data_IF_971730668904
#
_entry.id   IF_971730668904
#
_cell.length_a   1.000
_cell.length_b   1.000
_cell.length_c   1.000
_cell.angle_alpha   90.00
_cell.angle_beta   90.00
_cell.angle_gamma   90.00
#
_symmetry.space_group_name_H-M   'P 1'
#
loop_
_entity.id
_entity.type
_entity.pdbx_description
1 polymer ?
#
# COMPACT_ATOMS: atom_id res chain seq x y z
N UNK A 1 -15.64 15.35 -10.17
CA UNK A 1 -15.48 15.24 -11.81
C UNK A 1 -13.93 14.77 -11.58
N UNK A 2 -13.49 13.85 -12.32
CA UNK A 2 -12.25 13.56 -12.45
C UNK A 2 -11.23 15.00 -13.24
N UNK A 3 -10.14 15.27 -12.57
CA UNK A 3 -9.33 16.40 -13.83
C UNK A 3 -9.37 15.90 -15.25
N UNK A 4 -9.02 16.35 -16.10
CA UNK A 4 -8.77 16.24 -17.40
C UNK A 4 -7.37 15.58 -17.27
N UNK A 5 -6.18 15.62 -16.06
CA UNK A 5 -5.08 15.07 -16.53
C UNK A 5 -5.37 13.48 -16.66
N UNK A 6 -6.45 13.58 -15.04
CA UNK A 6 -6.89 12.11 -14.75
C UNK A 6 -7.37 11.25 -16.20
N UNK A 7 -8.62 12.22 -16.17
CA UNK A 7 -9.50 11.58 -17.71
C UNK A 7 -8.34 11.06 -18.71
N UNK A 8 -7.25 11.69 -19.53
CA UNK A 8 -6.36 11.42 -20.21
C UNK A 8 -5.45 10.51 -19.76
N UNK A 9 -5.12 10.33 -18.48
CA UNK A 9 -4.28 9.02 -17.97
C UNK A 9 -5.05 8.02 -18.56
N UNK A 10 -6.22 7.87 -17.59
CA UNK A 10 -7.51 6.73 -18.29
C UNK A 10 -7.62 6.57 -19.40
N UNK A 11 -7.39 7.59 -20.55
CA UNK A 11 -7.69 7.23 -21.66
C UNK A 11 -6.60 5.92 -22.30
N UNK A 12 -5.68 6.93 -21.89
CA UNK A 12 -4.04 6.13 -22.10
C UNK A 12 -3.91 4.41 -21.49
N UNK A 13 -4.61 4.39 -20.16
CA UNK A 13 -4.47 3.43 -19.44
C UNK A 13 -4.96 2.39 -20.64
N UNK A 14 -6.31 2.31 -20.97
CA UNK A 14 -7.44 1.49 -21.54
C UNK A 14 -6.75 1.72 -23.00
N UNK A 15 -6.44 2.49 -23.98
CA UNK A 15 -5.36 1.99 -25.07
C UNK A 15 -4.46 1.42 -24.97
N UNK A 16 -3.61 1.43 -23.64
CA UNK A 16 -2.58 0.77 -23.15
C UNK A 16 -3.09 -1.10 -23.34
N UNK A 17 -4.02 -1.22 -22.58
CA UNK A 17 -4.75 -2.79 -22.13
C UNK A 17 -5.17 -3.24 -23.79
N UNK A 18 -5.76 -2.59 -24.79
CA UNK A 18 -6.05 -3.37 -25.94
C UNK A 18 -4.84 -3.75 -26.36
N UNK A 19 -3.18 -3.03 -25.94
CA UNK A 19 -2.30 -3.66 -27.00
C UNK A 19 -1.34 -4.43 -26.02
N UNK A 20 -1.71 -4.76 -24.96
CA UNK A 20 -1.30 -5.60 -23.67
C UNK A 20 -0.98 -7.07 -24.16
N UNK A 21 -0.20 -7.78 -23.74
CA UNK A 21 0.15 -9.05 -23.80
C UNK A 21 -0.72 -9.77 -23.06
N UNK A 22 -1.07 -11.02 -22.65
CA UNK A 22 -1.41 -12.11 -21.61
C UNK A 22 -0.65 -11.32 -20.47
N UNK A 23 -1.31 -11.46 -19.29
CA UNK A 23 -0.60 -11.37 -18.44
C UNK A 23 0.28 -12.28 -17.94
N UNK A 24 1.57 -11.96 -17.61
CA UNK A 24 2.39 -12.70 -17.01
C UNK A 24 3.55 -11.78 -15.72
N UNK A 25 3.89 -12.70 -14.92
CA UNK A 25 5.01 -12.12 -13.84
C UNK A 25 5.52 -10.65 -14.26
N UNK A 26 6.62 -11.43 -15.68
CA UNK A 26 7.50 -10.64 -15.91
C UNK A 26 6.98 -9.36 -16.77
N UNK A 27 6.06 -9.40 -17.38
CA UNK A 27 4.93 -8.16 -17.67
C UNK A 27 4.92 -7.44 -16.86
N UNK A 28 4.27 -8.00 -15.68
CA UNK A 28 4.17 -7.19 -14.96
C UNK A 28 5.19 -6.06 -13.88
N UNK A 29 6.54 -6.82 -14.24
CA UNK A 29 7.67 -6.43 -13.07
C UNK A 29 8.25 -5.40 -14.67
N UNK A 30 7.89 -5.31 -15.71
CA UNK A 30 8.45 -4.61 -16.48
C UNK A 30 7.60 -3.66 -16.68
N UNK A 31 6.23 -3.35 -16.13
CA UNK A 31 5.23 -2.31 -16.47
C UNK A 31 5.63 -1.45 -15.12
N UNK A 32 5.83 -1.85 -14.01
CA UNK A 32 6.44 -1.35 -13.14
C UNK A 32 7.42 -0.10 -13.04
N UNK A 33 8.94 -1.37 -13.51
CA UNK A 33 9.79 -0.44 -13.91
C UNK A 33 9.70 0.68 -15.11
N UNK A 34 8.99 0.49 -16.37
CA UNK A 34 8.45 1.56 -16.59
C UNK A 34 7.94 2.73 -16.36
N UNK A 35 6.70 2.21 -15.35
CA UNK A 35 6.29 3.65 -14.65
C UNK A 35 7.08 4.08 -14.31
N UNK A 36 8.23 3.21 -12.92
CA UNK A 36 8.71 4.37 -12.25
C UNK A 36 9.92 5.18 -13.14
N UNK A 37 10.05 4.99 -14.14
CA UNK A 37 11.28 5.99 -14.92
C UNK A 37 10.45 7.00 -15.29
N UNK A 38 9.33 7.78 -15.32
CA UNK A 38 8.64 8.67 -15.81
C UNK A 38 8.31 9.81 -14.53
N UNK A 39 8.64 9.25 -13.43
CA UNK A 39 8.50 9.92 -12.02
C UNK A 39 9.90 9.84 -11.42
N UNK A 40 10.54 10.91 -11.77
CA UNK A 40 12.19 11.10 -11.24
C UNK A 40 12.04 11.64 -9.87
N UNK A 41 13.11 10.61 -9.08
CA UNK A 41 12.94 11.14 -7.79
C UNK A 41 13.03 12.60 -7.02
N UNK A 42 13.30 13.88 -6.55
CA UNK A 42 13.14 14.62 -6.58
C UNK A 42 14.56 14.98 -5.94
N UNK A 43 15.34 15.62 -6.23
CA UNK A 43 17.11 16.19 -5.82
C UNK A 43 17.17 15.94 -4.53
N UNK A 44 15.69 16.78 -3.59
CA UNK A 44 16.59 16.30 -2.18
C UNK A 44 15.95 15.49 -1.70
N UNK A 45 15.85 14.53 -2.10
CA UNK A 45 15.71 13.08 -1.40
C UNK A 45 17.04 12.38 -0.99
N UNK A 46 16.59 12.66 0.19
CA UNK A 46 18.06 11.52 0.43
C UNK A 46 17.55 10.05 0.55
N UNK A 47 18.38 8.65 0.05
CA UNK A 47 18.13 7.62 0.26
C UNK A 47 19.35 6.84 0.67
N UNK A 48 19.19 5.93 1.85
CA UNK A 48 19.92 5.07 1.86
C UNK A 48 19.80 3.57 2.60
N UNK A 49 20.29 2.98 1.79
CA UNK A 49 19.86 1.25 1.64
C UNK A 49 20.24 0.71 3.48
N UNK A 50 19.79 0.03 4.16
CA UNK A 50 19.79 -0.71 5.18
C UNK A 50 19.13 -2.20 5.00
N UNK A 51 19.76 -2.73 6.37
CA UNK A 51 19.60 -3.94 6.37
C UNK A 51 18.46 -3.71 7.29
N UNK A 52 16.89 -4.39 7.78
CA UNK A 52 16.55 -4.18 8.65
C UNK A 52 15.92 -5.57 8.99
N UNK A 53 16.88 -6.28 9.78
CA UNK A 53 16.82 -7.30 10.54
C UNK A 53 16.66 -8.60 9.36
N UNK A 54 18.04 -8.90 8.80
CA UNK A 54 18.06 -9.27 7.28
C UNK A 54 16.95 -9.31 6.07
N UNK A 55 16.47 -8.50 6.21
CA UNK A 55 15.55 -7.45 5.01
C UNK A 55 15.84 -6.67 4.42
N UNK A 56 16.28 -6.42 2.80
CA UNK A 56 16.63 -5.20 2.58
C UNK A 56 15.80 -3.97 2.48
N UNK A 57 16.10 -3.07 2.59
CA UNK A 57 14.91 -1.36 2.95
C UNK A 57 15.77 -0.27 2.36
N UNK A 58 15.35 0.90 2.42
CA UNK A 58 15.77 2.07 2.53
C UNK A 58 14.82 3.00 3.00
N UNK A 59 15.90 3.70 3.57
CA UNK A 59 15.51 4.70 4.09
C UNK A 59 15.23 5.82 3.58
N UNK A 60 14.08 6.74 3.38
CA UNK A 60 13.90 7.86 2.40
C UNK A 60 14.03 9.10 3.22
N UNK A 61 14.41 9.89 2.69
CA UNK A 61 14.03 11.35 3.84
C UNK A 61 13.93 12.52 3.05
N UNK A 62 13.50 13.77 3.78
CA UNK A 62 13.82 15.21 2.85
C UNK A 62 14.61 15.91 3.90
N UNK A 63 14.93 17.05 3.36
CA UNK A 63 15.35 18.23 4.67
C UNK A 63 14.62 18.64 5.46
N UNK A 64 14.70 18.25 6.53
CA UNK A 64 13.61 18.85 7.65
C UNK A 64 12.42 17.46 7.73
N UNK A 65 12.59 16.93 7.90
CA UNK A 65 12.09 15.46 8.01
C UNK A 65 12.39 15.35 9.39
N UNK A 66 11.37 14.93 10.64
CA UNK A 66 11.45 14.54 12.03
C UNK A 66 12.60 13.44 11.96
N UNK A 67 13.35 12.59 12.55
CA UNK A 67 13.67 11.61 12.49
C UNK A 67 13.01 10.48 13.52
N UNK A 68 12.71 10.94 14.18
CA UNK A 68 11.91 10.30 15.27
C UNK A 68 10.79 9.73 15.19
N UNK A 69 10.19 10.31 13.73
CA UNK A 69 8.37 9.70 13.22
C UNK A 69 9.04 9.09 12.03
N UNK A 70 8.68 8.03 12.02
CA UNK A 70 8.98 6.91 11.06
C UNK A 70 7.06 6.29 10.16
N UNK A 71 7.35 6.64 8.76
CA UNK A 71 6.26 5.72 8.41
C UNK A 71 7.46 4.22 7.84
N UNK A 72 6.84 3.20 7.92
CA UNK A 72 7.04 2.08 7.88
C UNK A 72 6.10 1.66 6.25
N UNK A 73 7.10 1.75 5.37
CA UNK A 73 6.12 1.31 3.83
C UNK A 73 6.41 -0.09 3.48
N UNK A 74 4.98 -0.17 2.92
CA UNK A 74 5.28 -1.59 2.30
C UNK A 74 4.23 -1.33 0.73
N UNK A 75 5.87 -1.29 -0.52
CA UNK A 75 5.42 -1.52 -2.15
C UNK A 75 3.83 -2.38 -2.16
N UNK A 76 3.33 -1.66 -3.55
CA UNK A 76 2.39 -2.44 -3.86
C UNK A 76 2.43 -3.27 -5.00
N UNK A 77 2.07 -3.87 -5.88
CA UNK A 77 2.49 -5.32 -6.86
C UNK A 77 2.14 -6.47 -6.43
N UNK A 78 1.15 -6.65 -6.07
CA UNK A 78 0.37 -7.88 -6.41
C UNK A 78 0.61 -8.98 -5.12
N UNK A 79 2.59 -8.84 -4.26
CA UNK A 79 3.40 -9.70 -3.89
C UNK A 79 4.01 -10.17 -4.46
N UNK A 80 3.88 -9.79 -6.07
CA UNK A 80 4.69 -10.94 -7.22
C UNK A 80 5.95 -9.76 -7.90
N UNK A 81 5.94 -8.46 -7.90
CA UNK A 81 6.30 -7.25 -8.39
C UNK A 81 6.20 -6.04 -7.84
N UNK A 82 7.22 -5.13 -7.90
CA UNK A 82 7.40 -4.12 -7.17
C UNK A 82 9.02 -4.18 -6.16
N UNK A 83 9.16 -3.43 -6.26
CA UNK A 83 10.31 -3.04 -4.70
C UNK A 83 10.55 -1.69 -4.25
N UNK A 84 11.67 -1.75 -3.11
CA UNK A 84 11.97 -0.61 -2.60
C UNK A 84 12.25 0.70 -3.23
N UNK A 85 13.13 0.29 -4.60
CA UNK A 85 13.65 1.61 -5.10
C UNK A 85 12.61 2.07 -6.02
N UNK A 86 11.63 1.76 -6.69
CA UNK A 86 10.56 1.79 -7.52
C UNK A 86 9.79 3.02 -6.51
N UNK A 87 9.72 2.96 -5.67
CA UNK A 87 8.60 3.74 -4.66
C UNK A 87 9.56 4.99 -3.99
N UNK A 88 11.03 4.26 -4.43
CA UNK A 88 11.84 6.03 -3.79
C UNK A 88 10.87 7.29 -3.80
N UNK A 89 10.07 7.84 -4.64
CA UNK A 89 9.24 8.99 -5.25
C UNK A 89 8.01 8.98 -4.69
N UNK A 90 7.38 8.18 -4.46
CA UNK A 90 6.13 8.68 -3.44
C UNK A 90 6.35 8.90 -2.06
N UNK A 91 7.66 7.93 -1.52
CA UNK A 91 8.53 8.05 -0.23
C UNK A 91 8.82 9.11 0.12
N UNK A 92 9.82 9.85 -1.04
CA UNK A 92 9.90 11.05 -0.95
C UNK A 92 8.74 12.08 -0.59
N UNK A 93 7.96 12.33 -1.27
CA UNK A 93 7.09 12.51 -1.40
C UNK A 93 5.67 12.46 0.21
N UNK A 94 5.45 11.36 0.50
CA UNK A 94 5.63 10.86 2.10
C UNK A 94 6.29 11.83 3.20
N UNK A 95 7.90 11.73 3.12
CA UNK A 95 8.36 12.13 3.79
C UNK A 95 8.81 13.62 3.99
N UNK A 96 8.44 14.47 3.15
CA UNK A 96 7.96 16.05 2.88
C UNK A 96 6.89 16.56 3.29
N UNK A 97 5.56 15.76 3.08
CA UNK A 97 4.11 16.15 2.93
C UNK A 97 4.10 16.27 4.89
N UNK A 98 4.45 14.45 5.40
CA UNK A 98 4.16 14.53 6.28
C UNK A 98 5.39 14.59 7.85
N UNK A 99 6.18 15.51 7.38
CA UNK A 99 7.58 15.62 8.09
C UNK A 99 8.61 14.47 8.55
N UNK A 100 8.75 12.90 7.98
CA UNK A 100 8.27 11.60 8.50
C UNK A 100 9.87 11.51 8.26
N UNK A 101 10.69 10.54 8.41
CA UNK A 101 11.46 9.23 7.58
C UNK A 101 10.52 8.31 7.04
N UNK A 102 10.36 7.85 5.54
CA UNK A 102 9.96 6.99 5.57
C UNK A 102 10.85 5.43 5.44
N UNK A 103 10.74 4.29 5.92
CA UNK A 103 11.29 2.53 5.56
C UNK A 103 10.70 2.31 4.84
N UNK A 104 11.24 1.88 3.75
CA UNK A 104 10.73 0.95 2.66
C UNK A 104 11.52 -0.29 2.33
N UNK A 105 10.26 -0.97 2.26
CA UNK A 105 10.75 -2.29 2.89
C UNK A 105 11.10 -3.25 1.54
N UNK A 106 11.78 -3.91 1.55
CA UNK A 106 12.44 -4.34 0.27
C UNK A 106 11.85 -5.88 0.41
N UNK A 107 10.68 -6.29 0.54
CA UNK A 107 10.10 -7.91 1.11
C UNK A 107 10.52 -8.50 -0.33
N UNK A 108 10.22 -9.97 0.01
CA UNK A 108 10.61 -11.59 -0.80
C UNK A 108 9.27 -11.35 -1.76
N UNK A 109 9.18 -11.58 -3.04
CA UNK A 109 8.43 -11.63 -3.89
C UNK A 109 7.95 -12.86 -4.39
N UNK A 110 6.74 -13.52 -4.51
CA UNK A 110 5.86 -14.43 -5.07
C UNK A 110 6.34 -14.12 -6.97
N UNK A 111 6.36 -15.52 -7.55
CA UNK A 111 6.45 -16.84 -7.23
C UNK A 111 7.71 -17.68 -6.60
N UNK A 112 8.79 -16.74 -6.86
CA UNK A 112 10.28 -17.27 -6.00
C UNK A 112 10.34 -17.75 -4.84
N UNK A 113 9.22 -16.64 -3.62
CA UNK A 113 9.35 -16.85 -2.93
C UNK A 113 7.88 -16.76 -2.29
N UNK A 114 6.87 -17.47 -2.29
CA UNK A 114 4.98 -17.01 -2.26
C UNK A 114 4.65 -17.33 -1.12
N UNK A 115 3.78 -16.69 -0.36
CA UNK A 115 3.34 -16.55 0.88
C UNK A 115 3.98 -17.64 1.54
N UNK A 116 3.92 -17.41 2.99
CA UNK A 116 4.56 -16.00 4.03
C UNK A 116 5.52 -15.32 3.53
N UNK A 117 6.23 -15.76 2.91
CA UNK A 117 7.40 -15.06 2.72
C UNK A 117 7.38 -13.99 2.82
N UNK A 118 7.18 -12.84 2.23
CA UNK A 118 6.91 -11.36 2.14
C UNK A 118 5.88 -10.78 3.46
N UNK A 119 4.84 -11.63 4.08
CA UNK A 119 4.80 -11.26 5.73
C UNK A 119 5.84 -11.46 6.11
N UNK A 120 6.22 -12.54 6.51
CA UNK A 120 7.48 -12.69 7.26
C UNK A 120 8.41 -11.50 7.20
N UNK A 121 8.85 -11.46 6.09
CA UNK A 121 9.45 -10.11 5.65
C UNK A 121 9.27 -8.51 6.63
N UNK A 122 7.71 -8.41 6.27
CA UNK A 122 7.39 -7.55 6.95
C UNK A 122 7.30 -7.08 8.31
N UNK A 123 6.94 -8.43 9.01
CA UNK A 123 6.92 -8.43 10.78
C UNK A 123 8.43 -8.23 10.90
N UNK A 124 9.17 -8.66 10.47
CA UNK A 124 10.59 -8.67 10.86
C UNK A 124 11.60 -7.38 10.38
N UNK A 125 10.64 -6.60 9.35
CA UNK A 125 11.50 -5.29 9.46
C UNK A 125 10.65 -4.34 10.79
N UNK A 126 9.42 -4.95 10.99
CA UNK A 126 9.05 -3.86 11.85
C UNK A 126 9.54 -3.88 13.36
N UNK A 127 10.06 -5.55 13.70
CA UNK A 127 10.50 -6.07 15.06
C UNK A 127 12.00 -5.37 14.70
N UNK A 128 12.55 -5.39 13.91
CA UNK A 128 14.57 -4.76 13.55
C UNK A 128 13.48 -2.94 13.89
N UNK A 129 12.97 -2.36 13.55
CA UNK A 129 12.81 -1.12 13.50
C UNK A 129 12.14 -0.65 15.56
N UNK A 130 11.44 -1.63 16.09
CA UNK A 130 11.82 -1.31 17.67
C UNK A 130 13.05 -1.35 18.49
N UNK A 131 13.94 -2.69 17.42
CA UNK A 131 15.05 -3.13 18.09
C UNK A 131 16.00 -2.06 18.17
N UNK A 132 16.08 -1.30 17.27
CA UNK A 132 16.70 0.46 16.90
C UNK A 132 16.57 1.77 18.33
N UNK A 133 15.48 0.82 19.04
CA UNK A 133 15.10 2.00 20.01
C UNK A 133 13.61 3.00 19.24
N UNK A 134 13.12 2.75 18.12
CA UNK A 134 11.90 3.34 17.83
C UNK A 134 10.86 3.33 18.45
N UNK A 135 10.15 4.11 18.92
CA UNK A 135 9.05 4.46 19.88
C UNK A 135 7.98 3.83 19.00
N UNK A 136 6.97 2.85 19.14
CA UNK A 136 5.63 2.15 18.38
C UNK A 136 4.96 3.33 18.14
N UNK A 137 4.66 4.38 19.25
CA UNK A 137 4.30 6.02 19.41
C UNK A 137 4.65 6.91 18.15
N UNK A 138 5.72 6.75 17.54
CA UNK A 138 6.18 7.30 16.69
C UNK A 138 6.75 6.59 15.47
N UNK A 139 5.62 5.69 14.91
CA UNK A 139 5.28 4.92 13.85
C UNK A 139 4.39 4.24 13.46
N UNK A 140 4.21 4.54 12.40
CA UNK A 140 2.86 4.29 11.51
C UNK A 140 3.61 3.45 10.26
N UNK A 141 2.27 2.76 10.13
CA UNK A 141 2.25 1.71 9.24
C UNK A 141 1.67 2.14 7.55
N UNK A 142 2.44 2.36 6.55
CA UNK A 142 1.71 2.73 5.30
C UNK A 142 1.95 1.85 4.20
N UNK A 143 0.87 1.99 2.89
CA UNK A 143 1.50 0.85 2.07
C UNK A 143 0.26 0.97 0.72
N UNK A 144 0.45 0.60 -0.34
CA UNK A 144 -0.94 0.93 -1.23
C UNK A 144 -1.03 -0.54 -2.08
N UNK A 145 -1.88 -0.89 -2.40
CA UNK A 145 -2.58 -2.51 -2.86
C UNK A 145 -1.90 -3.20 -2.28
N UNK A 146 -1.35 -4.29 -2.87
CA UNK A 146 -0.49 -5.60 -1.80
C UNK A 146 0.16 -5.12 -0.76
N UNK A 147 0.74 -3.47 -0.49
CA UNK A 147 1.51 -3.11 0.26
C UNK A 147 0.64 -2.77 2.00
N UNK A 148 -0.87 -2.17 1.80
CA UNK A 148 -1.88 -1.91 2.09
C UNK A 148 -2.28 -3.27 2.99
N UNK A 149 -2.43 -4.27 2.39
CA UNK A 149 -2.16 -5.56 2.40
C UNK A 149 -1.24 -6.11 3.75
N UNK A 150 -0.12 -5.85 2.87
CA UNK A 150 0.90 -6.42 4.38
C UNK A 150 1.20 -5.37 5.54
N UNK A 151 0.68 -3.96 5.15
CA UNK A 151 0.30 -3.54 6.40
C UNK A 151 -0.70 -3.82 7.39
N UNK A 152 -1.78 -4.11 6.73
CA UNK A 152 -2.99 -4.66 7.73
C UNK A 152 -2.34 -5.73 8.26
N UNK A 153 -2.23 -6.88 7.86
CA UNK A 153 -1.66 -8.44 8.16
C UNK A 153 -0.42 -8.14 9.22
N UNK A 154 0.15 -7.05 9.28
CA UNK A 154 1.60 -6.75 9.88
C UNK A 154 1.48 -6.36 11.53
N UNK A 155 0.06 -5.29 10.69
CA UNK A 155 -0.86 -5.10 12.59
C UNK A 155 -0.86 -6.14 13.90
N UNK A 156 -2.15 -6.92 12.57
CA UNK A 156 -2.64 -7.83 12.91
C UNK A 156 -1.70 -9.08 13.44
N UNK A 157 -0.30 -9.17 12.97
CA UNK A 157 0.67 -10.49 13.61
C UNK A 157 1.29 -9.80 14.56
N UNK A 158 1.39 -8.36 14.41
CA UNK A 158 2.19 -7.48 15.89
C UNK A 158 1.59 -7.50 17.05
N UNK A 159 -0.19 -7.33 17.04
CA UNK A 159 -1.43 -7.23 18.09
C UNK A 159 -0.74 -9.20 18.29
N UNK A 160 -1.24 -10.07 17.96
CA UNK A 160 -1.12 -11.22 18.28
C UNK A 160 0.24 -11.90 18.36
N UNK A 161 1.13 -11.13 18.29
CA UNK A 161 2.34 -11.70 18.81
C UNK A 161 2.68 -10.80 20.33
N UNK A 162 1.99 -9.91 21.05
CA UNK A 162 1.87 -8.90 21.75
C UNK A 162 3.53 -8.06 21.75
N UNK A 163 3.06 -7.41 20.04
CA UNK A 163 4.55 -6.65 19.97
C UNK A 163 3.17 -4.88 20.11
N UNK A 164 4.35 -4.34 20.84
CA UNK A 164 3.75 -2.84 20.57
C UNK A 164 3.51 -2.56 19.29
N UNK A 165 1.96 -1.96 19.12
CA UNK A 165 1.54 -1.52 17.88
C UNK A 165 2.01 -0.12 17.80
N UNK A 166 2.36 0.04 16.25
CA UNK A 166 2.21 1.58 15.80
C UNK A 166 0.62 2.38 16.46
N UNK A 167 1.26 4.18 16.48
CA UNK A 167 0.40 4.36 16.43
C UNK A 167 -1.14 4.90 15.11
N UNK A 168 -0.81 4.92 13.96
CA UNK A 168 -2.05 4.43 13.12
C UNK A 168 -1.82 3.38 11.86
N UNK A 169 -2.60 3.26 10.86
CA UNK A 169 -2.19 2.80 9.39
C UNK A 169 -2.89 3.34 8.44
N UNK A 170 -2.53 3.75 7.34
CA UNK A 170 -2.70 4.50 6.22
C UNK A 170 -2.66 2.97 4.85
N UNK A 171 -3.82 2.66 4.31
CA UNK A 171 -4.65 1.52 3.53
C UNK A 171 -4.63 2.33 2.73
N UNK A 172 -3.70 2.08 1.22
CA UNK A 172 -4.24 2.68 -0.34
C UNK A 172 -5.04 2.06 -0.79
N UNK A 173 -5.87 1.70 -1.38
CA UNK A 173 -7.01 0.50 -2.45
C UNK A 173 -6.11 -0.67 -2.01
N UNK A 174 -6.69 -1.14 -0.17
CA UNK A 174 -6.21 -2.30 -0.16
C UNK A 174 -6.97 -3.95 -0.69
N UNK A 175 -6.88 -4.66 -1.16
CA UNK A 175 -6.97 -6.08 -1.32
C UNK A 175 -7.16 -6.89 0.54
N UNK A 176 -8.59 -7.03 0.61
CA UNK A 176 -8.76 -7.78 1.84
C UNK A 176 -9.21 -9.08 2.12
N UNK A 177 -9.87 -8.81 0.48
CA UNK A 177 -10.00 -10.49 0.45
C UNK A 177 -9.86 -11.10 -0.89
N UNK A 178 -8.69 -12.22 -0.95
CA UNK A 178 -8.43 -12.81 -1.99
C UNK A 178 -9.00 -13.50 -2.74
N UNK A 179 -10.80 -13.74 -2.72
CA UNK A 179 -11.18 -14.35 -3.35
C UNK A 179 -12.26 -13.47 -3.87
N UNK A 180 -12.17 -12.24 -3.94
CA UNK A 180 -12.80 -11.16 -5.12
C UNK A 180 -14.65 -11.55 -5.26
N UNK A 181 -15.04 -12.45 -4.30
CA UNK A 181 -16.57 -12.54 -4.36
C UNK A 181 -17.39 -11.43 -4.16
N UNK A 182 -17.57 -9.91 -3.75
CA UNK A 182 -18.32 -9.15 -3.60
C UNK A 182 -19.01 -8.98 -4.89
N UNK A 183 -20.70 -8.54 -4.45
CA UNK A 183 -21.13 -8.53 -5.62
C UNK A 183 -21.07 -7.07 -6.31
N UNK A 184 -20.48 -6.07 -5.70
CA UNK A 184 -19.75 -4.69 -6.41
C UNK A 184 -18.94 -5.03 -7.00
N UNK A 185 -18.20 -5.73 -6.72
CA UNK A 185 -17.26 -6.27 -8.03
C UNK A 185 -17.67 -6.14 -9.24
N UNK A 186 -18.72 -6.88 -9.63
CA UNK A 186 -19.47 -7.07 -10.71
C UNK A 186 -19.10 -5.41 -11.43
N UNK A 187 -20.01 -5.11 -10.90
CA UNK A 187 -20.30 -3.54 -11.69
C UNK A 187 -19.09 -2.40 -11.76
N UNK A 188 -18.13 -2.93 -11.40
CA UNK A 188 -16.46 -2.14 -11.61
C UNK A 188 -15.84 -3.11 -12.38
N UNK A 189 -16.02 -4.46 -12.84
CA UNK A 189 -14.65 -4.96 -13.77
C UNK A 189 -14.22 -4.00 -15.10
N UNK A 190 -15.44 -3.46 -15.59
CA UNK A 190 -15.48 -2.84 -16.72
C UNK A 190 -14.98 -0.76 -16.37
N UNK A 191 -14.78 -0.72 -15.56
CA UNK A 191 -14.67 0.59 -14.90
C UNK A 191 -13.11 0.85 -14.88
N UNK A 192 -12.21 -0.23 -13.92
CA UNK A 192 -10.88 -0.02 -13.74
C UNK A 192 -9.83 0.13 -14.56
N UNK A 193 -9.31 0.66 -15.04
CA UNK A 193 -8.25 1.43 -15.93
C UNK A 193 -7.19 0.24 -16.16
N UNK A 194 -7.04 -0.04 -14.49
CA UNK A 194 -5.41 -0.65 -14.03
C UNK A 194 -5.54 -2.15 -14.03
N UNK A 195 -6.86 -2.04 -13.53
CA UNK A 195 -6.63 -3.44 -12.85
C UNK A 195 -7.95 -4.55 -13.33
N UNK A 196 -8.20 -5.61 -14.00
CA UNK A 196 -9.21 -6.65 -14.31
C UNK A 196 -8.85 -7.86 -13.42
N UNK A 197 -10.42 -8.00 -13.40
CA UNK A 197 -10.14 -9.45 -12.31
C UNK A 197 -9.47 -10.43 -12.29
N UNK A 198 -9.22 -10.57 -14.25
CA UNK A 198 -8.68 -11.62 -14.53
C UNK A 198 -7.17 -11.68 -13.91
N UNK A 199 -6.57 -10.53 -14.01
CA UNK A 199 -5.15 -10.28 -13.74
C UNK A 199 -5.44 -10.22 -12.04
N UNK A 200 -6.23 -9.32 -11.24
CA UNK A 200 -6.14 -9.94 -9.79
C UNK A 200 -6.22 -11.36 -9.70
N UNK A 201 -6.71 -12.56 -10.16
CA UNK A 201 -6.46 -13.68 -9.66
C UNK A 201 -5.20 -14.59 -10.07
N UNK A 202 -4.86 -14.22 -11.47
CA UNK A 202 -3.97 -14.47 -11.69
C UNK A 202 -2.46 -13.83 -10.80
N UNK A 203 -2.48 -12.90 -10.03
CA UNK A 203 -1.45 -12.12 -9.78
C UNK A 203 -1.13 -13.07 -7.61
N UNK A 204 -2.74 -13.42 -7.76
CA UNK A 204 -3.00 -13.90 -6.45
C UNK A 204 -2.90 -15.26 -6.28
N UNK A 205 -3.26 -16.21 -7.45
CA UNK A 205 -2.18 -17.49 -7.99
C UNK A 205 -1.12 -17.37 -8.07
N UNK A 206 0.01 -16.44 -8.49
CA UNK A 206 1.27 -16.21 -7.86
C UNK A 206 1.89 -16.46 -6.66
N UNK A 207 1.16 -15.52 -6.01
CA UNK A 207 1.21 -14.83 -4.77
C UNK A 207 0.64 -15.90 -3.51
N UNK A 208 -0.11 -16.28 -3.67
CA UNK A 208 -0.65 -17.05 -2.73
C UNK A 208 -0.55 -18.90 -2.29
N UNK A 209 0.02 -19.19 -3.63
CA UNK A 209 0.70 -20.65 -3.95
C UNK A 209 -0.49 -21.61 -3.90
N UNK A 210 -0.34 -22.43 -3.04
CA UNK A 210 -1.19 -23.73 -2.50
C UNK A 210 -1.99 -23.25 -1.11
N UNK A 211 -1.26 -22.39 -0.68
CA UNK A 211 -2.02 -21.78 0.69
C UNK A 211 -3.16 -21.67 0.73
N UNK A 212 -3.86 -21.53 1.90
CA UNK A 212 -5.48 -21.99 2.24
C UNK A 212 -5.97 -20.17 1.90
N UNK A 213 -6.94 -20.05 1.53
CA UNK A 213 -7.11 -18.66 1.08
C UNK A 213 -8.24 -17.86 2.00
N UNK A 214 -8.97 -18.83 3.14
CA UNK A 214 -9.28 -18.39 4.25
C UNK A 214 -8.37 -18.25 5.80
N UNK A 215 -7.17 -18.48 5.24
CA UNK A 215 -5.87 -17.68 6.22
C UNK A 215 -6.11 -16.66 6.26
N UNK A 216 -6.40 -16.10 7.45
CA UNK A 216 -6.44 -14.36 7.74
C UNK A 216 -5.50 -13.57 8.02
N UNK A 217 -4.15 -13.75 7.19
CA UNK A 217 -3.25 -13.57 6.71
C UNK A 217 -3.30 -13.41 4.86
N UNK A 218 -3.84 -13.73 4.29
CA UNK A 218 -4.25 -13.88 2.77
C UNK A 218 -5.24 -13.39 2.84
N UNK A 219 -6.56 -13.51 3.83
CA UNK A 219 -8.09 -12.88 3.13
C UNK A 219 -8.35 -11.90 4.94
N UNK A 220 -7.37 -10.94 5.20
CA UNK A 220 -7.61 -10.24 6.33
C UNK A 220 -8.73 -9.86 6.68
N UNK A 221 -9.73 -9.73 5.58
CA UNK A 221 -11.12 -9.47 6.04
C UNK A 221 -12.12 -10.43 6.85
N UNK A 222 -10.99 -11.89 6.99
CA UNK A 222 -11.59 -13.20 8.02
C UNK A 222 -11.25 -12.44 9.29
N UNK A 223 -10.09 -11.86 9.59
CA UNK A 223 -9.83 -11.68 10.58
C UNK A 223 -10.36 -11.29 11.82
N UNK A 224 -10.23 -11.36 13.47
CA UNK A 224 -10.53 -10.43 14.62
C UNK A 224 -9.85 -9.51 14.25
N UNK A 225 -10.43 -7.93 13.88
CA UNK A 225 -10.08 -6.90 14.04
C UNK A 225 -9.61 -6.07 14.98
N UNK A 226 -10.53 -6.26 16.13
CA UNK A 226 -10.51 -5.86 17.40
C UNK A 226 -9.02 -5.14 18.04
N UNK A 227 -8.73 -4.21 18.41
CA UNK A 227 -7.57 -3.96 19.27
C UNK A 227 -6.28 -3.26 17.92
N UNK A 228 -6.79 -2.74 16.83
CA UNK A 228 -5.61 -2.48 16.04
C UNK A 228 -5.77 -1.04 16.29
N UNK A 229 -4.71 -0.27 16.08
CA UNK A 229 -5.18 1.76 15.98
C UNK A 229 -5.51 2.05 14.76
N UNK A 230 -5.69 3.22 14.92
CA UNK A 230 -6.69 3.97 14.16
C UNK A 230 -5.97 4.14 12.73
N UNK A 231 -6.79 3.48 11.87
CA UNK A 231 -6.97 3.24 10.15
C UNK A 231 -7.33 4.74 9.11
N UNK A 232 -6.39 4.82 8.13
CA UNK A 232 -7.01 5.77 7.07
C UNK A 232 -7.46 4.29 5.73
N UNK A 233 -8.56 4.35 5.36
CA UNK A 233 -8.66 3.39 4.20
C UNK A 233 -8.98 4.38 3.11
N UNK A 234 -8.16 4.59 2.06
CA UNK A 234 -8.64 5.29 1.36
C UNK A 234 -8.73 4.53 -0.50
N UNK A 235 -9.08 5.03 -1.36
CA UNK A 235 -9.92 4.16 -2.33
C UNK A 235 -10.12 4.99 -3.36
N UNK A 236 -9.97 4.91 -5.02
CA UNK A 236 -11.06 5.79 -5.94
C UNK A 236 -11.85 5.03 -6.46
N UNK A 237 -12.96 5.84 -6.66
CA UNK A 237 -14.43 5.49 -7.02
C UNK A 237 -14.34 4.68 -8.66
N UNK A 238 -13.53 4.62 -9.35
CA UNK A 238 -13.43 3.92 -10.23
C UNK A 238 -12.47 2.62 -10.33
N UNK A 239 -12.16 2.34 -9.04
CA UNK A 239 -11.28 0.88 -9.10
C UNK A 239 -11.90 -0.20 -8.61
N UNK A 240 -11.59 -1.33 -9.32
CA UNK A 240 -12.50 -2.67 -8.60
C UNK A 240 -12.10 -3.07 -7.59
N UNK A 241 -11.34 -2.26 -6.61
CA UNK A 241 -10.79 -2.64 -5.28
C UNK A 241 -12.17 -1.96 -4.27
N UNK A 242 -12.38 -0.91 -4.84
CA UNK A 242 -13.29 0.13 -3.84
C UNK A 242 -14.27 -0.93 -2.68
N UNK A 243 -14.84 -1.67 -3.14
CA UNK A 243 -15.82 -2.84 -2.15
C UNK A 243 -15.15 -3.19 -1.33
N UNK A 244 -14.32 -3.79 -1.76
CA UNK A 244 -13.47 -4.64 -0.54
C UNK A 244 -12.66 -3.75 0.23
N UNK A 245 -12.48 -2.61 0.05
CA UNK A 245 -11.55 -1.14 0.86
C UNK A 245 -12.78 -0.97 1.80
N UNK A 246 -13.89 -0.63 0.93
CA UNK A 246 -14.94 0.19 2.16
C UNK A 246 -15.42 -1.20 2.72
N UNK A 247 -15.93 -1.96 2.33
CA UNK A 247 -17.06 -3.22 3.22
C UNK A 247 -15.43 -3.99 4.33
N UNK A 248 -14.22 -3.64 4.09
CA UNK A 248 -12.97 -3.86 5.00
C UNK A 248 -13.63 -2.55 6.63
N UNK A 249 -13.42 -1.41 5.96
CA UNK A 249 -13.68 0.11 7.08
C UNK A 249 -14.92 -0.20 7.60
N UNK A 250 -16.43 -0.71 7.13
CA UNK A 250 -17.54 -0.84 7.89
C UNK A 250 -16.89 -1.85 8.87
N UNK A 251 -16.61 -3.08 8.30
CA UNK A 251 -16.20 -4.17 9.17
C UNK A 251 -15.21 -3.91 10.64
N UNK A 252 -14.11 -3.22 10.64
CA UNK A 252 -13.39 -2.64 11.30
C UNK A 252 -14.39 -1.64 12.16
N UNK A 253 -14.86 -0.50 11.73
CA UNK A 253 -15.93 0.20 12.41
C UNK A 253 -16.70 -0.70 13.64
N UNK A 254 -17.50 -1.65 12.55
CA UNK A 254 -18.30 -2.37 13.79
C UNK A 254 -17.71 -2.86 14.73
N UNK A 255 -16.03 -2.91 14.65
CA UNK A 255 -14.95 -4.06 15.79
C UNK A 255 -14.44 -2.93 16.33
N UNK A 256 -15.24 -1.62 16.72
CA UNK A 256 -14.74 -0.46 17.50
C UNK A 256 -13.29 0.37 17.19
N UNK A 257 -12.40 -0.17 15.64
CA UNK A 257 -11.67 0.87 14.94
C UNK A 257 -12.00 1.93 14.71
N UNK A 258 -11.26 3.33 15.16
CA UNK A 258 -11.38 4.28 14.96
C UNK A 258 -11.03 4.88 13.15
N UNK A 259 -11.67 4.37 12.30
CA UNK A 259 -11.56 4.39 10.83
C UNK A 259 -11.63 5.55 10.33
N UNK A 260 -10.70 6.08 9.22
CA UNK A 260 -11.21 7.42 8.52
C UNK A 260 -11.29 6.94 6.68
N UNK A 261 -12.26 6.81 6.25
CA UNK A 261 -12.46 6.55 4.46
C UNK A 261 -12.16 7.86 4.04
N UNK A 262 -11.69 7.51 2.87
CA UNK A 262 -11.29 8.73 1.92
C UNK A 262 -11.79 8.23 0.55
N UNK A 263 -12.64 8.51 -0.39
CA UNK A 263 -13.12 7.75 -1.62
C UNK A 263 -12.91 8.86 -2.59
N UNK A 264 -12.20 8.82 -3.27
CA UNK A 264 -11.53 9.86 -4.24
C UNK A 264 -12.38 9.51 -5.63
N UNK A 265 -13.24 10.81 -5.69
CA UNK A 265 -14.07 10.66 -7.01
C UNK A 265 -13.35 10.59 -8.84
N UNK A 266 -14.17 9.98 -8.79
CA UNK A 266 -13.22 9.40 -10.30
C UNK A 266 -11.50 8.68 -9.66
N UNK A 267 -11.38 8.42 -9.08
CA UNK A 267 -10.05 8.46 -8.74
C UNK A 267 -9.95 6.51 -9.71
N UNK A 268 -8.85 6.28 -9.95
CA UNK A 268 -8.43 4.69 -10.28
C UNK A 268 -7.33 4.41 -9.03
N UNK A 269 -6.96 3.00 -8.81
CA UNK A 269 -6.25 2.21 -8.37
C UNK A 269 -4.98 2.85 -7.67
N UNK A 270 -4.82 3.13 -6.50
CA UNK A 270 -3.43 3.30 -5.98
C UNK A 270 -3.11 4.92 -6.60
N UNK A 271 -3.85 5.77 -6.28
CA UNK A 271 -4.40 7.38 -6.76
C UNK A 271 -2.87 7.99 -6.35
N UNK A 272 -2.35 7.53 -5.00
CA UNK A 272 -1.04 8.03 -4.27
C UNK A 272 -0.03 8.00 -5.33
N UNK A 273 0.57 7.28 -6.06
CA UNK A 273 1.21 6.74 -6.59
C UNK A 273 1.75 7.43 -7.76
N UNK A 274 0.78 8.15 -8.20
CA UNK A 274 0.56 8.93 -9.71
C UNK A 274 1.29 9.89 -9.49
N UNK A 275 1.85 10.90 -10.72
CA UNK A 275 2.51 11.37 -10.60
C UNK A 275 1.89 12.55 -10.33
N UNK A 276 2.45 14.12 -9.34
CA UNK A 276 1.71 15.26 -8.71
C UNK A 276 1.24 15.99 -9.93
N UNK A 277 1.49 15.63 -11.17
CA UNK A 277 0.55 16.25 -12.36
C UNK A 277 -0.64 15.96 -11.99
N UNK A 278 -1.07 14.91 -11.75
CA UNK A 278 -2.33 14.77 -10.71
C UNK A 278 -3.48 14.79 -10.21
N UNK A 279 -3.92 15.82 -10.22
CA UNK A 279 -4.38 16.80 -8.75
C UNK A 279 -5.40 15.87 -7.46
N UNK A 280 -5.40 14.83 -8.34
CA UNK A 280 -6.54 13.51 -7.30
C UNK A 280 -5.12 13.06 -6.54
N UNK A 281 -4.16 12.59 -7.32
CA UNK A 281 -2.73 11.80 -6.66
C UNK A 281 -2.74 13.18 -5.45
N UNK A 282 -2.25 14.00 -5.62
CA UNK A 282 -1.85 15.65 -4.88
C UNK A 282 -3.05 15.22 -3.79
N UNK A 283 -4.92 15.53 -3.99
CA UNK A 283 -5.55 15.48 -2.83
C UNK A 283 -4.88 14.09 -2.14
N UNK A 284 -4.72 12.58 -2.36
CA UNK A 284 -4.96 11.83 -1.77
C UNK A 284 -3.69 11.92 -0.71
N UNK A 285 -2.43 11.71 -1.06
CA UNK A 285 -0.88 12.29 -0.30
C UNK A 285 -1.55 13.46 0.87
N UNK A 286 -2.40 14.36 0.07
CA UNK A 286 -2.73 15.79 1.48
C UNK A 286 -3.65 15.32 2.39
N UNK A 287 -4.71 14.17 1.86
CA UNK A 287 -5.56 13.39 2.93
C UNK A 287 -4.46 12.49 3.64
N UNK A 288 -3.34 11.58 3.22
CA UNK A 288 -2.45 11.28 4.06
C UNK A 288 -1.73 11.83 5.05
N UNK A 289 -1.51 12.95 4.63
CA UNK A 289 -0.75 13.79 5.46
C UNK A 289 -1.36 14.35 6.40
N UNK A 290 -2.35 15.03 6.28
CA UNK A 290 -3.23 15.49 7.47
C UNK A 290 -3.22 14.19 8.51
N UNK A 291 -3.72 12.73 8.05
CA UNK A 291 -4.51 11.72 9.24
C UNK A 291 -2.72 11.53 9.61
N UNK A 292 -1.98 11.33 9.23
CA UNK A 292 -0.45 11.29 10.14
C UNK A 292 -0.39 12.25 10.94
N UNK A 293 -0.37 13.59 10.62
CA UNK A 293 -0.40 14.61 11.23
C UNK A 293 -0.96 15.22 12.84
N UNK A 294 -2.29 14.08 12.63
CA UNK A 294 -2.89 13.84 14.14
C UNK A 294 -2.67 13.09 14.91
N UNK A 295 -1.51 11.95 14.12
CA UNK A 295 -0.75 11.03 14.98
C UNK A 295 0.52 11.06 16.12
N UNK A 296 0.90 11.80 14.67
CA UNK A 296 2.44 12.34 15.42
C UNK A 296 2.25 13.72 15.58
N UNK A 297 2.15 14.18 16.65
CA UNK A 297 2.56 15.32 17.16
C UNK A 297 3.42 15.76 17.57
N UNK A 298 3.59 17.13 17.70
CA UNK A 298 4.80 17.96 18.00
C UNK A 298 4.78 17.77 19.57
N UNK A 299 5.78 17.48 20.16
CA UNK A 299 5.77 17.80 21.70
C UNK A 299 6.63 19.16 22.24
#
# INVERSE_FOLDING_TARGET
MASPQLENLVKMLWQRNELMPEFSVESLRASLDNMASFTPIPKDVQCEEVDAGGVPAIWVETPGANPDNVILHFHGGGGIAGNANLDREICGRLSRETGSRVLSVDYRLGPENPFPAGIDDALAAYQWLLSTGTRPDHVIFAGESKGAHFSLVTLLQARDAGLPLPVAGVLVSPDTDVNFIWEGLKGRIDEDPFLSLDALRKIEEQYVGDADRADPRISPYLADLAGLPPLLVQAGSSEILLDDATRFAEKAQEQGIEMQVDVIEGGIHAMVVLPPVIPESVQALNTIATFVGKYFKEK
#
